data_IF_956524850760
#
_entry.id   IF_956524850760
#
_cell.length_a   1.000
_cell.length_b   1.000
_cell.length_c   1.000
_cell.angle_alpha   90.00
_cell.angle_beta   90.00
_cell.angle_gamma   90.00
#
_symmetry.space_group_name_H-M   'P 1'
#
loop_
_entity.id
_entity.type
_entity.pdbx_description
1 polymer ?
#
# COMPACT_ATOMS: atom_id res chain seq x y z
N UNK A 1 -64.58 -8.58 -18.40
CA UNK A 1 -63.37 -7.31 -18.59
C UNK A 1 -62.71 -7.92 -17.85
N UNK A 2 -61.14 -7.35 -18.13
CA UNK A 2 -59.81 -7.99 -17.36
C UNK A 2 -59.23 -7.50 -16.23
N UNK A 3 -58.54 -8.45 -14.89
CA UNK A 3 -57.99 -8.12 -14.32
C UNK A 3 -56.89 -7.67 -14.95
N UNK A 4 -56.04 -6.70 -14.60
CA UNK A 4 -54.75 -6.32 -15.30
C UNK A 4 -53.41 -6.30 -14.22
N UNK A 5 -53.13 -7.33 -13.98
CA UNK A 5 -51.90 -7.65 -13.51
C UNK A 5 -50.44 -6.67 -13.89
N UNK A 6 -51.05 -5.62 -12.84
CA UNK A 6 -49.23 -4.84 -13.07
C UNK A 6 -48.43 -5.37 -12.19
N UNK A 7 -47.49 -6.02 -13.31
CA UNK A 7 -46.23 -6.79 -12.89
C UNK A 7 -45.34 -5.53 -12.60
N UNK A 8 -45.04 -5.32 -11.27
CA UNK A 8 -43.96 -4.27 -10.91
C UNK A 8 -42.98 -5.18 -11.25
N UNK A 9 -42.01 -5.42 -12.32
CA UNK A 9 -40.72 -5.62 -12.73
C UNK A 9 -40.05 -4.53 -11.79
N UNK A 10 -39.64 -4.60 -10.61
CA UNK A 10 -38.61 -4.46 -9.70
C UNK A 10 -37.31 -4.91 -10.44
N UNK A 11 -37.17 -4.43 -11.46
CA UNK A 11 -35.79 -4.55 -11.94
C UNK A 11 -34.75 -3.89 -10.55
N UNK A 12 -34.40 -4.75 -9.66
CA UNK A 12 -33.09 -5.27 -9.40
C UNK A 12 -31.90 -4.52 -10.11
N UNK A 13 -31.79 -3.40 -10.65
CA UNK A 13 -30.75 -2.55 -11.08
C UNK A 13 -30.13 -2.34 -9.57
N UNK A 14 -29.19 -3.10 -9.45
CA UNK A 14 -27.60 -3.55 -8.44
C UNK A 14 -27.25 -2.23 -8.54
N UNK A 15 -27.46 -0.98 -7.58
CA UNK A 15 -27.10 -0.14 -7.57
C UNK A 15 -26.00 0.34 -7.06
N UNK A 16 -24.92 0.57 -7.77
CA UNK A 16 -23.10 -0.16 -7.48
C UNK A 16 -22.80 1.51 -6.49
N UNK A 17 -22.10 1.24 -6.03
CA UNK A 17 -21.25 1.74 -4.71
C UNK A 17 -21.69 2.72 -5.11
N UNK A 18 -22.01 4.08 -4.52
CA UNK A 18 -21.97 5.20 -4.51
C UNK A 18 -20.66 5.83 -4.62
N UNK A 19 -20.76 6.83 -5.35
CA UNK A 19 -19.40 7.42 -6.06
C UNK A 19 -17.90 7.65 -4.90
N UNK A 20 -18.49 8.71 -3.75
CA UNK A 20 -17.36 8.42 -2.96
C UNK A 20 -16.62 7.13 -2.30
N UNK A 21 -17.82 5.84 -2.13
CA UNK A 21 -17.06 4.30 -1.92
C UNK A 21 -16.00 4.01 -3.17
N UNK A 22 -16.88 4.50 -4.37
CA UNK A 22 -15.60 3.73 -5.06
C UNK A 22 -14.46 4.47 -5.62
N UNK A 23 -13.71 5.83 -5.05
CA UNK A 23 -12.81 6.56 -4.90
C UNK A 23 -12.23 6.00 -3.77
N UNK A 24 -12.74 5.99 -2.36
CA UNK A 24 -12.20 5.75 -1.48
C UNK A 24 -11.18 4.02 -1.44
N UNK A 25 -12.05 3.22 -2.72
CA UNK A 25 -11.52 1.65 -2.79
C UNK A 25 -10.90 1.77 -3.65
N UNK A 26 -10.48 3.05 -4.44
CA UNK A 26 -9.21 2.55 -5.51
C UNK A 26 -8.21 3.33 -4.86
N UNK A 27 -8.43 4.50 -3.71
CA UNK A 27 -7.09 5.21 -2.98
C UNK A 27 -6.88 4.02 -1.88
N UNK A 28 -7.58 3.17 -1.46
CA UNK A 28 -6.96 2.06 -0.60
C UNK A 28 -6.45 0.95 -1.53
N UNK A 29 -6.95 0.77 -2.44
CA UNK A 29 -6.10 -0.17 -3.73
C UNK A 29 -4.88 0.23 -4.11
N UNK A 30 -4.99 1.72 -4.46
CA UNK A 30 -3.35 1.95 -4.46
C UNK A 30 -2.48 2.41 -3.29
N UNK A 31 -3.12 2.49 -2.31
CA UNK A 31 -2.09 1.92 -1.10
C UNK A 31 -1.79 0.62 -0.57
N UNK A 32 -2.90 -0.34 -0.94
CA UNK A 32 -2.04 -1.90 -1.12
C UNK A 32 -1.00 -2.24 -2.50
N UNK A 33 -1.41 -1.69 -3.52
CA UNK A 33 -0.27 -2.20 -4.78
C UNK A 33 1.14 -1.64 -4.32
N UNK A 34 1.12 0.29 -3.82
CA UNK A 34 2.31 0.79 -3.66
C UNK A 34 3.22 -0.18 -2.38
N UNK A 35 2.10 -0.38 -1.27
CA UNK A 35 2.87 -1.25 -0.03
C UNK A 35 3.24 -2.69 -0.38
N UNK A 36 3.05 -3.31 -1.54
CA UNK A 36 2.75 -4.29 -1.67
C UNK A 36 3.89 -4.57 -2.43
N UNK A 37 4.64 -3.78 -3.68
CA UNK A 37 5.51 -3.31 -4.13
C UNK A 37 7.09 -3.15 -3.39
N UNK A 38 6.68 -2.13 -2.46
CA UNK A 38 7.50 -1.82 -1.45
C UNK A 38 8.25 -3.19 -1.01
N UNK A 39 6.87 -3.52 -0.14
CA UNK A 39 7.66 -5.20 0.61
C UNK A 39 7.96 -6.19 -0.01
N UNK A 40 7.44 -6.32 -1.50
CA UNK A 40 7.88 -7.53 -1.99
C UNK A 40 9.71 -7.13 -2.48
N UNK A 41 9.94 -5.72 -2.97
CA UNK A 41 11.28 -5.28 -3.40
C UNK A 41 12.20 -5.33 -2.49
N UNK A 42 11.44 -5.35 -1.22
CA UNK A 42 12.91 -5.30 0.00
C UNK A 42 12.74 -6.70 0.49
N UNK A 43 11.71 -7.63 0.77
CA UNK A 43 11.46 -8.49 1.35
C UNK A 43 12.20 -9.77 0.98
N UNK A 44 11.78 -9.65 -0.70
CA UNK A 44 11.85 -11.01 -1.98
C UNK A 44 13.57 -10.80 -1.78
N UNK A 45 14.35 -9.90 -2.51
CA UNK A 45 15.47 -10.10 -2.06
C UNK A 45 16.24 -9.98 -0.48
N UNK A 46 15.80 -9.94 0.26
CA UNK A 46 16.07 -9.73 1.51
C UNK A 46 16.74 -11.58 2.09
N UNK A 47 14.92 -12.54 1.90
CA UNK A 47 14.82 -13.58 2.02
C UNK A 47 15.78 -14.69 0.89
N UNK A 48 16.09 -14.21 0.21
CA UNK A 48 16.61 -14.53 -1.34
C UNK A 48 17.90 -15.21 -1.21
N UNK A 49 18.52 -13.99 -0.65
CA UNK A 49 19.62 -13.71 -0.07
C UNK A 49 20.56 -14.17 0.96
N UNK A 50 19.89 -14.57 1.73
CA UNK A 50 19.46 -15.17 2.87
C UNK A 50 19.88 -13.93 3.92
N UNK A 51 19.78 -13.27 4.06
CA UNK A 51 20.13 -11.55 4.98
C UNK A 51 19.24 -12.02 5.88
N UNK A 52 18.28 -12.76 6.43
CA UNK A 52 17.46 -12.69 7.87
C UNK A 52 18.20 -13.92 8.99
N UNK A 53 20.20 -14.46 7.87
CA UNK A 53 20.28 -14.83 9.17
C UNK A 53 21.84 -14.28 9.80
N UNK A 54 21.73 -13.03 9.18
CA UNK A 54 22.50 -11.64 9.51
C UNK A 54 22.04 -10.55 11.00
N UNK A 55 23.19 -10.68 11.53
CA UNK A 55 22.69 -9.39 12.30
C UNK A 55 22.08 -8.33 11.56
N UNK A 56 21.15 -7.12 12.36
CA UNK A 56 20.57 -6.33 11.17
C UNK A 56 21.40 -4.71 11.11
N UNK A 57 22.30 -4.94 11.93
CA UNK A 57 23.59 -4.11 12.12
C UNK A 57 24.24 -4.19 10.50
N UNK A 58 24.95 -5.65 10.29
CA UNK A 58 25.42 -5.88 8.77
C UNK A 58 24.70 -5.78 7.73
N UNK A 59 23.61 -6.16 7.55
CA UNK A 59 22.52 -5.80 6.93
C UNK A 59 22.40 -4.20 6.33
N UNK A 60 22.42 -3.77 7.82
CA UNK A 60 22.37 -1.82 7.56
C UNK A 60 24.11 -1.31 7.25
N UNK A 61 25.10 -2.06 7.94
CA UNK A 61 26.22 -1.44 7.32
C UNK A 61 26.91 -1.62 6.06
N UNK A 62 26.07 -1.91 4.99
CA UNK A 62 26.51 -1.82 3.71
C UNK A 62 27.43 -2.83 3.44
N UNK A 63 27.77 -3.51 4.44
CA UNK A 63 28.64 -4.96 3.88
C UNK A 63 28.68 -5.91 2.95
N UNK A 64 27.06 -6.19 2.76
CA UNK A 64 26.34 -6.40 1.95
C UNK A 64 25.98 -5.80 0.31
N UNK A 65 26.85 -5.52 -0.39
CA UNK A 65 26.25 -4.55 -1.28
C UNK A 65 24.88 -5.18 -2.38
N UNK A 66 23.88 -3.87 -1.94
CA UNK A 66 22.74 -4.74 -2.98
C UNK A 66 23.31 -4.89 -4.44
N UNK A 67 24.32 -3.94 -4.95
CA UNK A 67 24.29 -4.29 -6.22
C UNK A 67 24.42 -5.90 -6.71
N UNK A 68 25.27 -6.35 -5.78
CA UNK A 68 25.49 -7.81 -5.93
C UNK A 68 25.03 -9.30 -5.93
N UNK A 69 23.98 -9.04 -5.25
CA UNK A 69 22.57 -9.35 -5.02
C UNK A 69 21.89 -9.89 -5.56
N UNK A 70 20.89 -10.65 -5.67
CA UNK A 70 19.83 -11.69 -6.67
C UNK A 70 18.76 -10.43 -6.00
N UNK A 71 17.87 -9.48 -7.18
CA UNK A 71 17.83 -10.24 -8.60
C UNK A 71 18.63 -8.53 -9.59
N UNK A 72 19.64 -8.02 -8.75
CA UNK A 72 20.04 -6.68 -9.52
C UNK A 72 21.82 -7.20 -10.14
N UNK A 73 22.14 -8.24 -9.63
CA UNK A 73 23.32 -8.89 -10.25
C UNK A 73 22.83 -9.75 -11.62
N UNK A 74 21.70 -9.96 -11.41
CA UNK A 74 21.49 -10.67 -12.77
C UNK A 74 21.75 -10.52 -14.20
N UNK A 75 22.11 -9.20 -14.26
CA UNK A 75 21.60 -8.45 -15.66
C UNK A 75 20.42 -8.51 -16.53
N UNK A 76 19.50 -9.15 -15.79
CA UNK A 76 18.02 -9.37 -15.96
C UNK A 76 17.61 -7.66 -16.03
N UNK A 77 15.97 -7.51 -17.26
CA UNK A 77 15.30 -6.48 -17.23
C UNK A 77 14.95 -6.24 -16.08
N UNK A 78 14.24 -7.57 -15.53
CA UNK A 78 12.99 -7.48 -14.54
C UNK A 78 13.98 -6.80 -12.96
N UNK A 79 15.73 -7.33 -13.25
CA UNK A 79 16.25 -6.92 -11.63
C UNK A 79 16.13 -5.28 -12.02
N UNK A 80 15.99 -4.84 -13.42
CA UNK A 80 16.57 -3.54 -13.75
C UNK A 80 15.38 -2.57 -13.16
N UNK A 81 14.24 -2.86 -13.73
CA UNK A 81 12.95 -2.63 -13.61
C UNK A 81 12.49 -2.60 -11.49
N UNK A 82 12.73 -3.63 -11.33
CA UNK A 82 12.80 -3.89 -10.17
C UNK A 82 13.43 -2.73 -8.84
N UNK A 83 14.86 -2.65 -9.57
CA UNK A 83 15.69 -1.46 -9.07
C UNK A 83 15.25 -0.23 -9.03
N UNK A 84 14.72 0.54 -10.50
CA UNK A 84 13.94 1.10 -10.55
C UNK A 84 12.82 2.05 -9.83
N UNK A 85 12.23 0.72 -9.75
CA UNK A 85 10.40 0.76 -9.34
C UNK A 85 10.68 1.31 -7.53
N UNK A 86 12.06 0.23 -7.00
CA UNK A 86 12.35 0.46 -5.78
C UNK A 86 12.80 1.68 -5.11
N UNK A 87 13.81 2.17 -5.94
CA UNK A 87 14.64 3.63 -5.64
C UNK A 87 13.58 4.68 -5.98
N UNK A 88 13.39 4.63 -7.24
CA UNK A 88 12.45 6.22 -7.37
C UNK A 88 11.19 6.34 -7.11
N UNK A 89 10.50 5.00 -6.86
CA UNK A 89 9.12 4.90 -6.39
C UNK A 89 8.67 4.27 -4.83
N UNK A 90 9.30 3.19 -5.01
CA UNK A 90 8.54 3.01 -3.88
C UNK A 90 9.18 3.33 -2.69
N UNK A 91 10.29 3.41 -1.76
CA UNK A 91 11.06 4.07 -1.12
C UNK A 91 10.88 5.20 -0.47
N UNK A 92 11.26 6.08 -1.47
CA UNK A 92 10.71 7.87 -0.66
C UNK A 92 9.23 7.91 -0.73
N UNK A 93 7.99 7.08 -1.65
CA UNK A 93 6.94 7.97 -1.62
C UNK A 93 6.10 6.65 -0.45
N UNK A 94 6.77 5.74 -0.08
CA UNK A 94 5.70 5.16 0.93
C UNK A 94 5.53 5.74 1.97
N UNK A 95 6.79 5.98 2.96
CA UNK A 95 6.38 6.65 4.10
C UNK A 95 5.56 8.22 3.98
N UNK A 96 6.02 8.76 2.91
CA UNK A 96 5.00 10.05 2.33
C UNK A 96 3.60 9.67 2.04
N UNK A 97 2.98 8.85 1.36
CA UNK A 97 2.04 8.19 0.82
C UNK A 97 1.10 7.84 2.46
N UNK A 98 1.90 7.20 3.47
CA UNK A 98 1.39 6.22 4.53
C UNK A 98 0.95 7.49 5.55
N UNK A 99 1.81 8.54 5.88
CA UNK A 99 1.60 9.59 6.49
C UNK A 99 0.25 10.19 6.01
N UNK A 100 0.39 10.71 4.73
CA UNK A 100 -0.27 11.47 4.02
C UNK A 100 -2.15 10.84 4.16
N UNK A 101 -1.82 9.51 3.78
CA UNK A 101 -2.93 8.69 3.39
C UNK A 101 -3.64 8.84 5.21
N UNK A 102 -2.93 8.29 6.19
CA UNK A 102 -3.65 8.54 7.84
C UNK A 102 -3.48 9.76 8.32
N UNK A 103 -3.31 10.36 7.80
CA UNK A 103 -3.48 12.25 7.83
C UNK A 103 -4.99 12.33 7.32
N UNK A 104 -4.92 12.64 5.83
CA UNK A 104 -6.49 12.44 5.39
C UNK A 104 -7.35 11.67 6.08
N UNK A 105 -6.92 10.28 5.46
CA UNK A 105 -8.31 9.36 6.57
C UNK A 105 -9.21 9.91 7.27
N UNK A 106 -7.55 10.29 8.38
CA UNK A 106 -8.38 10.26 10.17
C UNK A 106 -9.27 11.75 10.03
N UNK A 107 -8.65 12.63 9.41
CA UNK A 107 -9.34 13.95 9.12
C UNK A 107 -10.77 13.66 8.48
N UNK A 108 -11.01 12.74 7.68
CA UNK A 108 -12.49 12.22 6.99
C UNK A 108 -13.32 11.79 8.17
N UNK A 109 -12.49 10.84 9.03
CA UNK A 109 -13.32 9.58 9.89
C UNK A 109 -13.22 10.42 11.38
N UNK A 110 -12.85 11.63 11.88
CA UNK A 110 -12.78 12.44 12.88
C UNK A 110 -13.83 13.69 13.19
N UNK A 111 -13.83 14.45 11.71
CA UNK A 111 -14.48 15.83 11.42
C UNK A 111 -16.29 15.02 11.27
N UNK A 112 -17.08 15.62 12.22
CA UNK A 112 -18.24 14.54 11.95
C UNK A 112 -19.16 15.37 11.05
N UNK A 113 -18.84 16.31 10.25
CA UNK A 113 -19.91 17.15 8.85
C UNK A 113 -18.99 16.52 7.85
N UNK A 114 -17.88 15.63 7.64
CA UNK A 114 -17.47 14.90 6.82
C UNK A 114 -17.73 13.37 7.06
N UNK A 115 -17.68 12.54 8.55
CA UNK A 115 -18.22 11.55 8.28
C UNK A 115 -19.58 10.94 8.14
N UNK A 116 -20.96 12.45 8.22
CA UNK A 116 -21.66 12.11 7.87
C UNK A 116 -21.81 12.15 6.53
N UNK A 117 -21.17 12.83 5.64
CA UNK A 117 -21.56 12.15 4.38
C UNK A 117 -20.99 11.07 3.77
N UNK A 118 -20.36 10.22 4.03
CA UNK A 118 -19.53 9.09 4.46
C UNK A 118 -20.76 7.72 4.41
N UNK A 119 -21.22 7.30 3.91
CA UNK A 119 -22.20 5.67 3.81
C UNK A 119 -20.78 5.01 4.86
N UNK A 120 -21.57 4.10 5.08
CA UNK A 120 -21.17 3.01 6.29
C UNK A 120 -20.24 2.22 5.66
N UNK A 121 -19.78 1.44 4.34
CA UNK A 121 -18.54 0.93 3.95
C UNK A 121 -17.58 1.94 3.54
N UNK A 122 -17.89 3.35 3.27
CA UNK A 122 -16.81 4.03 2.44
C UNK A 122 -16.13 4.07 4.47
N UNK A 123 -16.74 4.56 5.45
CA UNK A 123 -16.11 4.36 6.90
C UNK A 123 -15.36 3.50 6.66
N UNK A 124 -15.83 2.19 6.42
CA UNK A 124 -15.05 1.14 6.80
C UNK A 124 -13.31 0.84 6.07
N UNK A 125 -13.50 1.65 4.88
CA UNK A 125 -12.71 1.57 3.79
C UNK A 125 -11.78 2.62 4.10
N UNK A 126 -12.01 4.03 4.35
CA UNK A 126 -11.30 5.03 5.10
C UNK A 126 -10.52 4.31 6.73
N UNK A 127 -10.88 3.54 7.17
CA UNK A 127 -10.59 3.28 8.28
C UNK A 127 -9.41 1.74 7.89
N UNK A 128 -9.70 1.18 7.15
CA UNK A 128 -8.61 0.58 6.76
C UNK A 128 -7.56 1.27 6.51
N UNK A 129 -7.39 2.13 5.28
CA UNK A 129 -6.80 3.00 4.58
C UNK A 129 -6.08 3.85 5.42
N UNK A 130 -6.43 4.17 6.94
CA UNK A 130 -5.49 4.75 7.76
C UNK A 130 -4.80 3.94 8.69
N UNK A 131 -5.31 2.38 9.10
CA UNK A 131 -4.56 1.74 9.72
C UNK A 131 -3.18 1.28 8.32
N UNK A 132 -3.46 1.07 7.48
CA UNK A 132 -2.30 0.37 6.25
C UNK A 132 -1.29 1.89 6.07
N UNK A 133 -1.88 3.23 6.46
CA UNK A 133 -1.18 4.40 6.24
C UNK A 133 0.11 4.39 7.36
N UNK A 134 -0.76 4.63 8.18
CA UNK A 134 0.42 3.86 9.42
C UNK A 134 0.89 3.08 10.02
N UNK A 135 0.80 1.69 9.52
CA UNK A 135 1.35 0.53 9.51
C UNK A 135 2.40 0.85 8.27
N UNK A 136 2.19 1.20 7.08
CA UNK A 136 3.45 1.78 6.26
C UNK A 136 4.36 2.91 6.96
N UNK A 137 4.04 4.32 7.46
CA UNK A 137 4.91 5.05 8.43
C UNK A 137 5.45 4.11 9.31
N UNK A 138 5.06 3.52 10.21
CA UNK A 138 5.53 2.70 11.55
C UNK A 138 6.98 2.10 11.01
N UNK A 139 6.43 0.87 9.61
CA UNK A 139 7.59 0.14 9.59
C UNK A 139 8.41 0.88 8.96
N UNK A 140 8.68 1.81 8.02
CA UNK A 140 9.50 2.42 7.75
C UNK A 140 10.07 3.20 8.31
N UNK A 141 9.36 4.07 9.73
CA UNK A 141 10.82 4.67 10.67
C UNK A 141 10.68 3.59 11.72
N UNK A 142 10.67 2.48 11.41
CA UNK A 142 11.44 0.62 12.29
C UNK A 142 12.80 0.86 11.97
N UNK A 143 13.86 0.18 13.00
CA UNK A 143 14.87 -0.15 13.13
C UNK A 143 15.24 -1.12 11.56
N UNK A 144 14.46 -1.72 11.40
CA UNK A 144 14.21 -2.76 10.51
C UNK A 144 13.86 -1.78 9.12
N UNK A 145 12.83 -1.58 8.92
CA UNK A 145 12.40 -0.43 8.10
C UNK A 145 13.71 0.25 7.48
N UNK A 146 14.44 1.00 8.22
CA UNK A 146 15.82 1.85 8.05
C UNK A 146 16.71 0.75 7.55
N UNK A 147 17.25 -0.02 8.26
CA UNK A 147 17.88 -0.84 8.01
C UNK A 147 17.75 -2.09 6.03
N UNK A 148 16.94 -1.57 6.27
CA UNK A 148 16.50 -2.54 4.56
C UNK A 148 16.57 -1.29 3.74
N UNK A 149 15.88 -0.03 4.03
CA UNK A 149 16.10 1.34 3.35
C UNK A 149 17.70 1.58 2.64
N UNK A 150 18.14 1.91 4.06
CA UNK A 150 19.89 1.92 4.15
C UNK A 150 20.58 0.63 2.88
N UNK A 151 19.81 -0.71 3.13
CA UNK A 151 20.54 -1.77 2.53
C UNK A 151 20.38 -1.21 0.59
N UNK A 152 19.05 -1.12 0.37
CA UNK A 152 18.73 -0.70 -1.03
C UNK A 152 19.15 0.48 -1.68
N UNK A 153 19.82 1.50 -0.84
CA UNK A 153 20.48 3.15 -1.00
C UNK A 153 22.11 2.67 -1.40
N UNK A 154 22.54 1.78 -1.04
CA UNK A 154 24.12 1.86 -0.81
C UNK A 154 24.69 1.30 -2.67
#
# INVERSE_FOLDING_TARGET
MPRSERAAGAGSGAAGPPTSTRLIAVWLGALVMVFAVWVSGLLVPYFVNDLHRLPLEEVAGGMHDPKDLWPYASGSILGAVLRLALLTIALPLTPILGIGSAVFGTGLLLIPSRRQRLTASARTLTAAAVVLGLTMAAVSLSPFGYALTAWALD
#
